data_IF_778198095255
#
_entry.id   IF_778198095255
#
_cell.length_a   1.000
_cell.length_b   1.000
_cell.length_c   1.000
_cell.angle_alpha   90.00
_cell.angle_beta   90.00
_cell.angle_gamma   90.00
#
_symmetry.space_group_name_H-M   'P 1'
#
loop_
_entity.id
_entity.type
_entity.pdbx_description
1 polymer ?
#
# COMPACT_ATOMS: atom_id res chain seq x y z
N UNK A 1 17.10 -57.32 18.42
CA UNK A 1 18.55 -56.64 19.07
C UNK A 1 18.36 -55.01 19.92
N UNK A 2 18.22 -55.03 21.20
CA UNK A 2 17.90 -53.53 21.81
C UNK A 2 18.92 -52.45 21.45
N UNK A 3 18.42 -51.36 20.59
CA UNK A 3 19.49 -50.17 21.06
C UNK A 3 19.92 -49.71 22.10
N UNK A 4 21.24 -49.71 22.40
CA UNK A 4 22.00 -48.92 23.52
C UNK A 4 21.21 -47.75 23.47
N UNK A 5 20.59 -47.30 24.81
CA UNK A 5 20.21 -46.01 24.91
C UNK A 5 21.36 -45.13 25.07
N UNK A 6 21.74 -44.43 24.11
CA UNK A 6 22.91 -43.74 25.06
C UNK A 6 22.14 -42.29 25.45
N UNK A 7 22.38 -42.30 26.69
CA UNK A 7 22.12 -40.85 27.93
C UNK A 7 22.37 -39.72 27.35
N UNK A 8 22.18 -39.00 25.79
CA UNK A 8 22.38 -37.42 25.46
C UNK A 8 22.66 -36.73 27.35
N UNK A 9 23.63 -35.99 27.47
CA UNK A 9 23.89 -34.91 28.63
C UNK A 9 23.00 -34.23 28.66
N UNK A 10 22.68 -33.96 29.81
CA UNK A 10 21.06 -32.77 30.29
C UNK A 10 21.47 -31.53 29.95
N UNK A 11 22.60 -31.01 29.51
CA UNK A 11 23.18 -29.62 28.88
C UNK A 11 22.56 -30.32 26.96
N UNK A 12 23.03 -31.55 26.34
CA UNK A 12 22.23 -31.86 25.12
C UNK A 12 21.06 -30.95 25.05
N UNK A 13 20.21 -31.90 25.58
CA UNK A 13 18.93 -31.77 25.83
C UNK A 13 17.87 -30.96 25.75
N UNK A 14 18.67 -29.68 26.79
CA UNK A 14 18.42 -28.08 26.68
C UNK A 14 18.82 -27.44 25.72
N UNK A 15 19.97 -27.70 25.04
CA UNK A 15 19.90 -27.28 23.36
C UNK A 15 19.14 -27.37 22.02
N UNK A 16 18.74 -28.99 22.36
CA UNK A 16 17.68 -29.70 21.70
C UNK A 16 16.42 -29.08 22.19
N UNK A 17 15.66 -28.79 23.11
CA UNK A 17 14.67 -27.91 23.21
C UNK A 17 14.62 -26.65 22.64
N UNK A 18 15.69 -25.92 23.13
CA UNK A 18 16.26 -24.57 22.75
C UNK A 18 15.90 -24.31 20.90
N UNK A 19 16.48 -25.10 20.49
CA UNK A 19 16.09 -25.19 19.11
C UNK A 19 14.86 -25.78 18.62
N UNK A 20 14.25 -26.45 18.99
CA UNK A 20 12.66 -26.75 19.12
C UNK A 20 11.78 -25.53 19.02
N UNK A 21 11.80 -25.11 20.00
CA UNK A 21 11.34 -23.99 20.69
C UNK A 21 11.47 -22.51 19.56
N UNK A 22 12.75 -22.26 19.27
CA UNK A 22 13.26 -21.33 17.94
C UNK A 22 12.79 -21.34 17.15
N UNK A 23 12.68 -22.80 16.37
CA UNK A 23 12.15 -23.57 15.10
C UNK A 23 11.01 -23.22 14.64
N UNK A 24 10.08 -23.78 15.55
CA UNK A 24 8.65 -23.51 16.15
C UNK A 24 8.22 -22.00 15.59
N UNK A 25 8.96 -20.86 16.39
CA UNK A 25 8.78 -19.71 16.36
C UNK A 25 8.74 -19.06 15.25
N UNK A 26 9.95 -19.34 14.66
CA UNK A 26 10.26 -19.62 13.24
C UNK A 26 9.33 -19.68 12.03
N UNK A 27 8.76 -20.92 12.36
CA UNK A 27 7.63 -21.59 11.32
C UNK A 27 6.40 -20.90 11.59
N UNK A 28 6.36 -20.34 13.09
CA UNK A 28 4.86 -19.71 13.31
C UNK A 28 4.48 -18.28 12.60
N UNK A 29 6.08 -18.11 12.79
CA UNK A 29 6.45 -16.42 12.44
C UNK A 29 6.38 -15.65 11.11
N UNK A 30 7.75 -16.90 10.16
CA UNK A 30 8.02 -17.07 8.62
C UNK A 30 6.58 -16.78 7.53
N UNK A 31 5.78 -17.87 7.76
CA UNK A 31 4.03 -17.51 6.85
C UNK A 31 3.41 -16.20 7.00
N UNK A 32 3.61 -15.55 8.50
CA UNK A 32 2.62 -14.23 8.06
C UNK A 32 3.74 -13.15 8.03
N UNK A 33 4.74 -12.65 8.00
CA UNK A 33 6.13 -12.10 7.72
C UNK A 33 6.11 -11.50 6.23
N UNK A 34 6.08 -12.72 5.50
CA UNK A 34 5.96 -13.07 4.10
C UNK A 34 4.30 -12.78 3.34
N UNK A 35 3.39 -13.04 4.22
CA UNK A 35 1.92 -11.97 3.39
C UNK A 35 2.01 -11.04 4.29
N UNK A 36 2.68 -10.46 5.06
CA UNK A 36 2.67 -8.98 5.52
C UNK A 36 3.45 -8.44 4.03
N UNK A 37 4.78 -8.55 4.01
CA UNK A 37 5.29 -8.06 3.08
C UNK A 37 4.75 -7.60 1.85
N UNK A 38 4.19 -8.62 1.29
CA UNK A 38 3.15 -8.96 -0.05
C UNK A 38 2.28 -7.55 0.02
N UNK A 39 1.58 -7.56 0.99
CA UNK A 39 0.88 -7.05 1.54
C UNK A 39 1.13 -5.62 1.37
N UNK A 40 2.25 -5.25 2.20
CA UNK A 40 2.95 -3.68 2.03
C UNK A 40 3.45 -3.62 1.09
N UNK A 41 3.87 -4.57 -0.12
CA UNK A 41 4.85 -4.24 -1.25
C UNK A 41 3.41 -4.05 -2.24
N UNK A 42 2.22 -4.31 -2.29
CA UNK A 42 1.78 -4.31 -3.31
C UNK A 42 0.12 -2.77 -3.16
N UNK A 43 0.32 -2.40 -1.60
CA UNK A 43 -0.45 -1.33 -1.28
C UNK A 43 0.81 -0.01 -1.68
N UNK A 44 2.02 -0.15 -1.50
CA UNK A 44 2.60 0.90 -1.64
C UNK A 44 3.20 1.26 -2.93
N UNK A 45 3.07 0.17 -3.96
CA UNK A 45 3.15 0.18 -5.35
C UNK A 45 2.18 0.80 -5.67
N UNK A 46 0.60 0.45 -4.99
CA UNK A 46 -0.74 0.73 -5.75
C UNK A 46 -0.38 2.20 -5.42
N UNK A 47 -0.02 2.70 -4.45
CA UNK A 47 -0.52 3.63 -4.05
C UNK A 47 0.02 4.62 -4.79
N UNK A 48 1.95 4.14 -5.00
CA UNK A 48 2.61 5.38 -6.05
C UNK A 48 2.12 5.38 -7.06
N UNK A 49 1.67 4.64 -7.71
CA UNK A 49 1.16 4.52 -9.30
C UNK A 49 -0.76 5.27 -9.19
N UNK A 50 -1.33 5.40 -8.24
CA UNK A 50 -2.23 6.26 -7.84
C UNK A 50 -1.84 7.40 -7.62
N UNK A 51 -1.10 8.14 -6.63
CA UNK A 51 -0.54 9.48 -6.65
C UNK A 51 0.08 10.05 -7.79
N UNK A 52 1.14 9.10 -8.51
CA UNK A 52 1.16 9.71 -9.97
C UNK A 52 0.82 9.81 -10.70
N UNK A 53 -0.42 9.22 -11.04
CA UNK A 53 -1.70 8.94 -12.41
C UNK A 53 -2.24 10.69 -12.19
N UNK A 54 -2.62 10.19 -10.61
CA UNK A 54 -2.96 11.67 -10.18
C UNK A 54 -2.52 12.86 -10.40
N UNK A 55 -1.15 13.03 -10.24
CA UNK A 55 -0.83 13.98 -11.13
C UNK A 55 -0.82 14.04 -11.99
N UNK A 56 -0.36 13.27 -13.08
CA UNK A 56 -0.47 13.21 -14.49
C UNK A 56 -1.71 14.00 -14.95
N UNK A 57 -3.13 13.30 -14.40
CA UNK A 57 -4.47 13.80 -15.10
C UNK A 57 -4.37 15.02 -14.26
N UNK A 58 -3.82 16.04 -13.19
CA UNK A 58 -4.05 17.19 -12.91
C UNK A 58 -3.03 17.50 -13.74
N UNK A 59 -2.26 17.81 -14.21
CA UNK A 59 -1.00 18.49 -14.87
C UNK A 59 -1.43 18.46 -16.64
N UNK A 60 -2.11 17.36 -16.59
CA UNK A 60 -3.26 17.48 -18.22
C UNK A 60 -4.12 17.86 -18.01
N UNK A 61 -4.89 17.61 -17.21
CA UNK A 61 -6.23 18.59 -16.99
C UNK A 61 -5.60 19.99 -16.96
N UNK A 62 -4.75 20.56 -15.82
CA UNK A 62 -4.54 22.06 -16.16
C UNK A 62 -3.93 22.53 -17.55
N UNK A 63 -2.84 21.63 -18.41
CA UNK A 63 -2.56 21.58 -19.72
C UNK A 63 -3.66 21.64 -20.95
N UNK A 64 -4.95 21.14 -20.73
CA UNK A 64 -6.20 21.60 -21.38
C UNK A 64 -7.02 22.99 -21.13
N UNK A 65 -7.26 22.90 -20.03
CA UNK A 65 -7.86 24.33 -19.43
C UNK A 65 -6.60 25.41 -19.87
N UNK A 66 -5.29 25.74 -19.93
CA UNK A 66 -4.60 26.25 -20.37
C UNK A 66 -4.38 26.46 -21.60
N UNK A 67 -5.00 25.49 -22.56
CA UNK A 67 -4.77 25.75 -23.98
C UNK A 67 -6.13 25.90 -24.60
N UNK A 68 -7.38 26.21 -23.43
CA UNK A 68 -8.47 26.79 -24.73
C UNK A 68 -7.81 28.50 -25.01
N UNK A 69 -8.55 29.29 -25.77
CA UNK A 69 -8.33 30.70 -26.41
C UNK A 69 -8.78 31.40 -25.21
N UNK A 70 -9.41 30.99 -24.42
CA UNK A 70 -10.23 32.29 -23.51
C UNK A 70 -9.17 32.36 -22.38
N UNK A 71 -8.10 31.87 -22.01
CA UNK A 71 -7.01 31.88 -21.43
C UNK A 71 -5.41 31.46 -21.37
N UNK A 72 -5.45 31.44 -22.92
CA UNK A 72 -4.19 31.40 -23.18
C UNK A 72 -3.70 33.13 -23.56
N UNK A 73 -2.87 33.33 -22.84
CA UNK A 73 -2.12 34.25 -22.67
C UNK A 73 -2.42 35.66 -22.21
N UNK A 74 -3.25 35.54 -21.71
CA UNK A 74 -3.81 37.02 -20.38
C UNK A 74 -3.33 36.94 -19.10
N UNK A 75 -2.72 37.96 -18.83
CA UNK A 75 -2.19 38.07 -17.08
C UNK A 75 -3.15 38.51 -16.49
N UNK A 76 -4.16 39.11 -16.90
CA UNK A 76 -5.61 39.45 -15.89
C UNK A 76 -6.25 38.09 -14.56
N UNK A 77 -6.77 38.72 -13.77
CA UNK A 77 -7.66 37.42 -12.99
C UNK A 77 -7.69 36.64 -13.53
N UNK A 78 -7.90 36.35 -14.82
CA UNK A 78 -8.79 35.15 -15.67
C UNK A 78 -7.36 33.84 -15.63
N UNK A 79 -6.49 34.41 -15.43
CA UNK A 79 -5.43 33.78 -15.42
C UNK A 79 -5.52 32.40 -14.22
N UNK A 80 -6.60 32.94 -13.31
CA UNK A 80 -6.20 32.14 -11.73
C UNK A 80 -7.16 31.03 -11.74
N UNK A 81 -8.17 30.92 -13.42
CA UNK A 81 -9.55 30.47 -13.21
C UNK A 81 -9.08 28.78 -13.08
N UNK A 82 -7.71 28.48 -14.19
CA UNK A 82 -6.79 27.15 -14.45
C UNK A 82 -6.08 26.68 -13.41
N UNK A 83 -5.52 27.09 -12.70
CA UNK A 83 -4.99 27.04 -11.30
C UNK A 83 -6.38 26.62 -9.94
N UNK A 84 -7.01 27.19 -10.09
CA UNK A 84 -8.17 27.11 -8.95
C UNK A 84 -9.34 26.10 -9.43
N UNK A 85 -9.77 25.74 -10.77
CA UNK A 85 -10.29 24.86 -11.23
C UNK A 85 -9.37 23.49 -10.95
N UNK A 86 -8.01 23.32 -11.32
CA UNK A 86 -7.36 21.95 -11.29
C UNK A 86 -6.95 21.64 -9.89
N UNK A 87 -6.99 22.39 -9.00
CA UNK A 87 -6.89 22.16 -7.11
C UNK A 87 -8.27 21.70 -6.91
N UNK A 88 -9.99 22.01 -7.31
CA UNK A 88 -10.75 21.53 -7.14
C UNK A 88 -10.89 20.26 -8.01
N UNK A 89 -10.17 20.16 -9.00
CA UNK A 89 -10.45 18.84 -9.12
C UNK A 89 -9.53 17.46 -8.80
N UNK A 90 -8.39 18.03 -7.88
CA UNK A 90 -7.10 17.13 -7.73
C UNK A 90 -8.32 17.07 -6.21
N UNK A 91 -9.09 17.91 -5.49
CA UNK A 91 -9.54 17.19 -4.34
C UNK A 91 -10.67 16.56 -4.26
N UNK A 92 -11.24 16.29 -5.90
CA UNK A 92 -12.25 15.68 -6.28
C UNK A 92 -11.48 14.53 -6.31
N UNK A 93 -10.73 14.00 -6.87
CA UNK A 93 -9.79 12.95 -7.31
C UNK A 93 -9.10 12.46 -5.73
N UNK A 94 -9.02 12.87 -4.99
CA UNK A 94 -8.73 12.34 -3.54
C UNK A 94 -9.78 12.09 -2.87
N UNK A 95 -11.27 12.70 -3.07
CA UNK A 95 -12.56 12.51 -2.55
C UNK A 95 -12.84 11.22 -2.86
N UNK A 96 -12.60 10.72 -4.36
CA UNK A 96 -12.93 9.58 -5.17
C UNK A 96 -12.30 8.15 -4.85
N UNK A 97 -11.03 8.52 -4.33
CA UNK A 97 -10.25 7.51 -4.32
C UNK A 97 -10.30 7.27 -3.07
N UNK A 98 -10.54 8.18 -2.17
CA UNK A 98 -10.71 7.84 -0.49
C UNK A 98 -12.05 6.91 -0.44
N UNK A 99 -13.12 7.11 -1.38
CA UNK A 99 -14.75 6.85 -1.40
C UNK A 99 -14.31 5.30 -1.69
N UNK A 100 -13.68 5.01 -2.64
CA UNK A 100 -13.51 3.83 -3.58
C UNK A 100 -12.22 2.70 -2.48
N UNK A 101 -11.83 3.08 -1.78
CA UNK A 101 -10.63 2.80 -1.15
C UNK A 101 -12.22 2.19 0.21
N UNK A 102 -12.83 3.15 0.64
CA UNK A 102 -13.90 2.75 1.77
C UNK A 102 -15.09 1.97 1.61
N UNK A 103 -15.18 1.65 0.29
CA UNK A 103 -16.36 0.81 -0.51
C UNK A 103 -16.18 -0.82 -0.58
N UNK A 104 -14.83 -0.58 -0.72
CA UNK A 104 -13.80 -2.06 -0.88
C UNK A 104 -14.31 -2.20 0.39
N UNK A 105 -14.09 -1.69 1.42
CA UNK A 105 -14.03 -2.00 3.28
C UNK A 105 -15.36 -2.87 3.85
N UNK A 106 -16.33 -1.56 3.50
CA UNK A 106 -17.37 -2.18 3.77
C UNK A 106 -18.18 -3.02 3.08
N UNK A 107 -17.85 -3.87 1.39
CA UNK A 107 -18.29 -4.81 0.76
C UNK A 107 -17.96 -6.10 1.39
N UNK A 108 -16.85 -5.88 2.08
CA UNK A 108 -16.01 -6.73 2.71
C UNK A 108 -16.65 -7.89 3.95
N UNK A 109 -17.44 -6.53 4.76
CA UNK A 109 -18.38 -7.21 6.13
C UNK A 109 -19.63 -7.87 5.80
N UNK A 110 -20.54 -7.22 4.39
CA UNK A 110 -21.52 -7.61 4.04
C UNK A 110 -21.94 -9.05 3.97
N UNK A 111 -20.54 -9.59 3.58
CA UNK A 111 -20.36 -11.06 3.02
C UNK A 111 -19.51 -12.09 3.60
N UNK A 112 -19.12 -11.89 4.98
CA UNK A 112 -19.14 -12.39 6.40
C UNK A 112 -20.29 -12.59 7.18
#
# INVERSE_FOLDING_TARGET
MAQPIERKKPAEHLVELRSLVVDYAKQETVDPLTSLKNYLLYGTMGALLLGLGGIFLSLGFLRMLQSLSWFEGDRGALSLIPYVSTLVFALILIGLALAFGQKRSSKKENHR
#
